data_IF_754537220091
#
_entry.id   IF_754537220091
#
_cell.length_a   1.000
_cell.length_b   1.000
_cell.length_c   1.000
_cell.angle_alpha   90.00
_cell.angle_beta   90.00
_cell.angle_gamma   90.00
#
_symmetry.space_group_name_H-M   'P 1'
#
loop_
_entity.id
_entity.type
_entity.pdbx_description
1 polymer ?
#
# COMPACT_ATOMS: atom_id res chain seq x y z
N UNK A 1 25.39 5.16 1.14
CA UNK A 1 23.76 4.99 1.53
C UNK A 1 23.53 4.22 0.07
N UNK A 2 24.18 4.46 -0.86
CA UNK A 2 23.77 3.37 -2.20
C UNK A 2 24.03 1.52 -2.43
N UNK A 3 25.14 1.49 -1.48
CA UNK A 3 25.79 0.16 -1.15
C UNK A 3 24.57 -0.64 -0.10
N UNK A 4 23.91 0.25 0.71
CA UNK A 4 22.85 -0.38 1.55
C UNK A 4 21.44 -0.88 1.24
N UNK A 5 21.46 -0.04 -0.10
CA UNK A 5 20.08 -0.63 -1.04
C UNK A 5 20.72 -1.37 -1.94
N UNK A 6 21.48 -1.41 -2.03
CA UNK A 6 22.73 -2.36 -2.77
C UNK A 6 22.63 -4.10 -1.93
N UNK A 7 22.72 -3.72 -0.76
CA UNK A 7 22.93 -4.89 0.04
C UNK A 7 21.64 -5.42 0.67
N UNK A 8 20.86 -4.85 0.40
CA UNK A 8 19.30 -4.76 0.64
C UNK A 8 19.08 -4.44 2.51
N UNK A 9 20.20 -4.03 3.28
CA UNK A 9 20.21 -3.88 4.84
C UNK A 9 18.78 -2.38 5.13
N UNK A 10 18.82 -1.75 4.22
CA UNK A 10 17.75 -0.52 4.23
C UNK A 10 16.43 -1.31 4.63
N UNK A 11 15.83 -1.38 5.75
CA UNK A 11 14.59 -1.33 5.98
C UNK A 11 13.85 -0.49 5.35
N UNK A 12 12.22 -0.66 4.57
CA UNK A 12 11.51 0.20 4.23
C UNK A 12 9.91 -0.02 4.24
N UNK A 13 9.38 0.52 5.42
CA UNK A 13 7.86 0.26 5.81
C UNK A 13 6.99 1.34 5.39
N UNK A 14 5.81 0.85 4.68
CA UNK A 14 4.73 1.25 4.36
C UNK A 14 3.56 0.65 4.83
N UNK A 15 2.41 1.45 4.92
CA UNK A 15 1.26 1.44 5.29
C UNK A 15 0.93 1.35 3.64
N UNK A 16 -0.51 0.12 3.44
CA UNK A 16 -0.87 -0.25 2.34
C UNK A 16 -2.42 -0.35 2.93
N UNK A 17 -3.59 0.24 2.32
CA UNK A 17 -4.53 0.45 2.61
C UNK A 17 -4.69 -0.94 1.40
N UNK A 18 -5.60 -1.85 1.97
CA UNK A 18 -5.68 -3.48 1.00
C UNK A 18 -7.43 -3.20 0.73
N UNK A 19 -8.11 -3.86 -0.46
CA UNK A 19 -9.63 -4.09 -1.17
C UNK A 19 -9.90 -5.33 -0.61
N UNK A 20 -10.13 -5.90 0.61
CA UNK A 20 -10.47 -7.58 1.56
C UNK A 20 -9.95 -7.41 2.48
N UNK A 21 -10.13 -8.36 3.19
CA UNK A 21 -9.99 -8.78 4.82
C UNK A 21 -9.10 -9.44 4.56
N UNK A 22 -7.52 -9.75 5.12
CA UNK A 22 -6.66 -10.19 5.37
C UNK A 22 -7.13 -11.22 6.52
N UNK A 23 -6.82 -12.69 6.37
CA UNK A 23 -7.09 -13.52 6.88
C UNK A 23 -6.49 -14.14 8.19
N UNK A 24 -4.80 -13.84 7.76
CA UNK A 24 -3.15 -13.92 9.14
C UNK A 24 -3.02 -12.87 9.41
N UNK A 25 -2.72 -12.25 10.80
CA UNK A 25 -2.62 -10.92 10.99
C UNK A 25 -0.96 -10.60 10.44
N UNK A 26 -0.22 -11.82 9.70
CA UNK A 26 1.36 -11.40 9.14
C UNK A 26 1.22 -12.29 7.67
N UNK A 27 2.48 -11.77 7.39
CA UNK A 27 2.92 -13.18 6.30
C UNK A 27 3.85 -12.67 5.32
N UNK A 28 4.19 -13.28 4.56
CA UNK A 28 5.42 -13.52 3.69
C UNK A 28 4.89 -13.23 2.28
N UNK A 29 5.35 -12.59 1.16
CA UNK A 29 5.39 -12.46 -0.40
C UNK A 29 6.71 -12.72 -0.79
N UNK A 30 7.02 -13.81 -0.95
CA UNK A 30 8.04 -14.26 -1.78
C UNK A 30 8.17 -14.59 -3.36
N UNK A 31 8.12 -13.49 -4.24
CA UNK A 31 7.31 -14.10 -5.38
C UNK A 31 7.90 -13.14 -6.04
N UNK A 32 9.21 -13.54 -7.45
CA UNK A 32 9.95 -12.78 -8.26
C UNK A 32 8.77 -11.51 -9.02
N UNK A 33 9.28 -10.58 -9.81
CA UNK A 33 8.41 -9.58 -10.14
C UNK A 33 9.36 -9.27 -11.20
N UNK A 34 8.46 -9.12 -12.28
CA UNK A 34 9.24 -8.97 -14.29
C UNK A 34 8.18 -7.79 -14.89
N UNK A 35 8.51 -7.32 -15.78
CA UNK A 35 7.77 -6.47 -16.82
C UNK A 35 6.66 -6.77 -17.29
N UNK A 36 5.25 -6.95 -17.51
CA UNK A 36 4.20 -7.31 -18.40
C UNK A 36 4.35 -7.58 -19.45
N UNK A 37 4.54 -8.82 -19.95
CA UNK A 37 5.43 -9.37 -21.37
C UNK A 37 3.86 -8.00 -22.77
N UNK A 38 2.55 -7.97 -22.32
CA UNK A 38 1.68 -7.04 -22.77
C UNK A 38 1.39 -5.76 -22.42
N UNK A 39 2.03 -5.16 -21.45
CA UNK A 39 1.54 -4.30 -21.24
C UNK A 39 2.82 -3.33 -20.58
N UNK A 40 3.54 -2.42 -21.21
CA UNK A 40 4.55 -1.77 -21.16
C UNK A 40 4.28 -1.21 -19.79
N UNK A 41 5.11 -0.70 -18.57
CA UNK A 41 5.52 -0.09 -17.71
C UNK A 41 4.25 -1.05 -16.50
N UNK A 42 3.55 -1.74 -17.18
CA UNK A 42 3.06 -2.68 -16.15
C UNK A 42 3.97 -4.26 -15.44
N UNK A 43 4.22 -4.36 -14.01
CA UNK A 43 4.83 -5.39 -13.31
C UNK A 43 4.01 -6.28 -13.27
N UNK A 44 4.13 -7.42 -13.21
CA UNK A 44 3.85 -8.68 -13.20
C UNK A 44 4.71 -9.75 -12.06
N UNK A 45 3.95 -10.59 -11.02
CA UNK A 45 4.71 -12.15 -11.05
C UNK A 45 4.76 -12.91 -12.35
N UNK A 46 6.24 -13.49 -11.93
CA UNK A 46 6.81 -14.13 -12.84
C UNK A 46 7.99 -15.07 -12.84
N UNK A 47 7.81 -16.14 -12.79
CA UNK A 47 9.31 -17.02 -12.40
C UNK A 47 10.32 -16.38 -13.36
N UNK A 48 10.03 -16.03 -14.31
CA UNK A 48 11.68 -15.24 -14.48
C UNK A 48 11.86 -13.62 -14.59
N UNK A 49 10.87 -13.27 -13.54
CA UNK A 49 11.26 -12.34 -12.65
C UNK A 49 12.43 -11.87 -11.87
N UNK A 50 12.71 -10.70 -11.36
CA UNK A 50 13.81 -10.21 -10.09
C UNK A 50 12.97 -10.75 -9.00
N UNK A 51 14.25 -11.47 -7.87
CA UNK A 51 13.68 -11.93 -6.60
C UNK A 51 13.12 -10.48 -5.76
N UNK A 52 12.45 -10.48 -5.29
CA UNK A 52 10.96 -9.60 -4.90
C UNK A 52 10.70 -10.39 -3.43
N UNK A 53 10.96 -9.57 -2.23
CA UNK A 53 10.28 -10.16 -0.87
C UNK A 53 9.65 -8.70 0.20
N UNK A 54 8.35 -9.28 0.07
CA UNK A 54 7.51 -8.20 1.08
C UNK A 54 7.17 -9.29 2.58
N UNK A 55 7.64 -8.69 3.83
CA UNK A 55 6.56 -9.32 4.51
C UNK A 55 5.86 -7.89 4.76
N UNK A 56 4.57 -8.53 5.70
CA UNK A 56 3.49 -7.94 6.28
C UNK A 56 3.05 -7.72 7.56
N UNK A 57 2.13 -7.07 8.27
CA UNK A 57 1.51 -7.46 9.51
C UNK A 57 0.43 -6.60 9.24
N UNK A 58 -0.84 -7.18 9.73
CA UNK A 58 -2.10 -6.44 9.63
C UNK A 58 -1.85 -4.99 11.01
N UNK A 59 -2.30 -3.77 10.47
CA UNK A 59 -2.25 -3.09 11.36
C UNK A 59 -3.57 -2.94 11.96
N UNK A 60 -4.65 -2.55 11.18
CA UNK A 60 -5.79 -2.63 10.74
C UNK A 60 -7.04 -3.32 10.34
N UNK A 61 -8.18 -4.17 10.79
CA UNK A 61 -9.04 -4.28 9.65
C UNK A 61 -10.14 -3.65 9.68
N UNK A 62 -10.67 -3.78 8.71
CA UNK A 62 -12.22 -2.87 8.10
C UNK A 62 -13.20 -3.86 7.93
N UNK A 63 -14.78 -3.75 7.54
CA UNK A 63 -15.51 -4.74 7.44
C UNK A 63 -15.46 -5.27 5.60
N UNK A 64 -14.57 -4.42 4.92
CA UNK A 64 -14.34 -4.90 3.63
C UNK A 64 -12.32 -4.49 3.35
N UNK A 65 -11.90 -3.84 4.24
CA UNK A 65 -10.79 -3.46 4.10
C UNK A 65 -9.80 -3.70 5.04
N UNK A 66 -8.46 -3.55 4.69
CA UNK A 66 -7.46 -4.16 5.64
C UNK A 66 -5.88 -2.90 5.38
N UNK A 67 -5.65 -2.42 6.33
CA UNK A 67 -4.68 -1.62 6.75
C UNK A 67 -3.37 -2.27 6.99
N UNK A 68 -2.52 -2.62 6.28
CA UNK A 68 -1.31 -3.71 6.46
C UNK A 68 0.00 -2.61 6.17
N UNK A 69 0.68 -3.09 7.73
CA UNK A 69 2.04 -2.38 7.18
C UNK A 69 3.39 -3.55 6.66
N UNK A 70 3.76 -2.86 5.43
CA UNK A 70 4.41 -3.66 4.63
C UNK A 70 5.94 -3.16 4.75
N UNK A 71 7.15 -3.87 4.99
CA UNK A 71 8.51 -4.08 4.77
C UNK A 71 8.57 -4.82 3.98
N UNK A 72 9.50 -4.23 2.74
CA UNK A 72 9.84 -4.84 1.67
C UNK A 72 11.40 -5.00 2.17
N UNK A 73 12.37 -6.00 1.55
CA UNK A 73 13.52 -6.22 1.40
C UNK A 73 14.73 -5.98 0.40
N UNK A 74 13.15 -5.92 -0.84
CA UNK A 74 13.72 -5.11 -2.10
C UNK A 74 12.97 -4.45 -2.30
N UNK A 75 13.57 -3.52 -3.68
CA UNK A 75 12.91 -2.64 -3.96
C UNK A 75 12.71 -2.07 -5.44
N UNK A 76 11.72 -3.49 -6.11
CA UNK A 76 11.77 -3.54 -7.22
C UNK A 76 10.46 -2.73 -7.73
N UNK A 77 9.89 -1.79 -8.95
CA UNK A 77 8.83 -1.37 -9.46
C UNK A 77 8.04 -1.60 -9.38
N UNK A 78 6.88 -1.24 -8.54
CA UNK A 78 5.40 -1.32 -7.81
C UNK A 78 5.89 -2.71 -6.93
N UNK A 79 6.60 -3.04 -6.46
CA UNK A 79 6.33 -4.11 -5.70
C UNK A 79 5.73 -4.62 -4.71
N UNK A 80 5.39 -4.00 -3.92
CA UNK A 80 4.64 -3.58 -2.63
C UNK A 80 2.48 -3.90 -4.04
N UNK A 81 2.22 -3.25 -4.75
CA UNK A 81 1.23 -2.72 -5.66
C UNK A 81 1.05 -4.59 -6.38
N UNK A 82 1.53 -4.92 -6.68
CA UNK A 82 1.52 -6.29 -7.60
C UNK A 82 2.17 -7.54 -6.29
N UNK A 83 2.38 -7.53 -5.44
CA UNK A 83 2.16 -8.22 -4.49
C UNK A 83 1.17 -9.12 -3.58
N UNK A 84 0.54 -7.86 -3.20
CA UNK A 84 -0.82 -7.75 -2.69
C UNK A 84 -1.28 -8.04 -3.52
N UNK A 85 -1.50 -7.36 -4.94
CA UNK A 85 -3.01 -8.17 -6.26
C UNK A 85 -2.64 -9.26 -6.29
N UNK A 86 -1.32 -10.24 -6.20
CA UNK A 86 -0.89 -11.41 -6.55
C UNK A 86 -1.52 -12.28 -5.31
N UNK A 87 -1.93 -12.01 -4.10
CA UNK A 87 -2.25 -12.61 -3.28
C UNK A 87 -3.76 -12.74 -2.87
N UNK A 88 -4.46 -11.70 -4.31
CA UNK A 88 -5.93 -11.52 -3.85
C UNK A 88 -6.25 -10.14 -3.25
N UNK A 89 -5.30 -9.41 -2.66
CA UNK A 89 -5.71 -8.36 -1.91
C UNK A 89 -5.32 -7.34 -2.31
N UNK A 90 -5.89 -6.98 -3.48
CA UNK A 90 -4.99 -5.74 -4.45
C UNK A 90 -5.02 -4.50 -3.12
N UNK A 91 -4.32 -2.95 -4.03
CA UNK A 91 -4.34 -1.84 -3.13
C UNK A 91 -5.89 -1.55 -2.91
N UNK A 92 -6.32 -0.80 -2.34
CA UNK A 92 -7.43 -0.18 -2.00
C UNK A 92 -7.97 1.49 -3.02
N UNK A 93 -6.86 2.16 -3.64
CA UNK A 93 -6.58 3.27 -4.53
C UNK A 93 -5.76 2.56 -5.43
N UNK A 94 -5.65 2.19 -6.41
CA UNK A 94 -4.14 1.48 -7.53
C UNK A 94 -5.19 1.64 -8.94
N UNK A 95 -4.45 2.77 -10.00
CA UNK A 95 -4.96 2.88 -10.89
C UNK A 95 -4.51 1.58 -12.44
N UNK A 96 -3.61 0.74 -11.82
CA UNK A 96 -2.91 -0.18 -12.97
C UNK A 96 -3.20 -1.80 -12.21
N UNK A 97 -3.39 -2.13 -10.47
CA UNK A 97 -3.83 -3.16 -10.34
C UNK A 97 -4.79 -3.35 -9.24
N UNK A 98 -5.53 -2.49 -8.77
CA UNK A 98 -6.75 -2.05 -8.17
C UNK A 98 -8.08 -1.91 -8.95
N UNK A 99 -8.61 -1.80 -8.26
CA UNK A 99 -10.81 -1.76 -8.81
C UNK A 99 -11.10 -0.43 -8.82
N UNK A 100 -10.59 0.42 -8.34
CA UNK A 100 -10.76 1.94 -7.81
C UNK A 100 -9.61 2.89 -8.47
N UNK A 101 -10.10 3.76 -8.97
CA UNK A 101 -8.80 5.52 -9.10
C UNK A 101 -8.94 6.11 -8.13
N UNK A 102 -10.12 6.06 -7.56
CA UNK A 102 -10.59 6.95 -6.10
C UNK A 102 -10.98 6.24 -4.88
N UNK A 103 -11.46 7.06 -4.30
CA UNK A 103 -11.98 6.31 -2.62
C UNK A 103 -13.39 7.87 -2.10
N UNK A 104 -14.77 7.31 -2.71
CA UNK A 104 -15.65 8.32 -2.73
C UNK A 104 -15.83 8.10 -0.96
N UNK A 105 -16.60 8.96 -0.34
CA UNK A 105 -17.44 9.07 0.90
C UNK A 105 -18.95 8.08 0.81
N UNK A 106 -19.46 8.39 -0.51
CA UNK A 106 -20.37 7.55 -0.53
C UNK A 106 -20.62 5.90 -0.25
N UNK A 107 -19.53 5.64 -0.52
CA UNK A 107 -18.66 3.95 -0.50
C UNK A 107 -18.99 3.59 0.49
N UNK A 108 -18.47 4.35 1.60
CA UNK A 108 -18.61 4.60 3.04
C UNK A 108 -19.70 4.01 3.82
N UNK A 109 -20.51 5.25 2.90
CA UNK A 109 -21.65 5.95 4.15
C UNK A 109 -23.18 4.93 3.68
N UNK A 110 -22.99 4.75 2.40
CA UNK A 110 -24.26 4.46 1.14
C UNK A 110 -24.90 5.30 1.54
N UNK A 111 -26.36 4.36 2.00
CA UNK A 111 -27.39 5.06 1.94
C UNK A 111 -27.40 6.37 2.75
N UNK A 112 -26.86 6.68 3.65
CA UNK A 112 -26.91 7.69 4.44
C UNK A 112 -25.48 9.12 4.24
N UNK A 113 -25.23 8.38 2.75
CA UNK A 113 -24.60 9.54 1.92
C UNK A 113 -25.77 11.12 1.90
N UNK A 114 -25.56 12.09 2.12
CA UNK A 114 -26.11 13.44 1.10
C UNK A 114 -25.58 14.16 0.45
N UNK A 115 -25.50 14.33 -0.61
CA UNK A 115 -24.75 15.15 -1.59
C UNK A 115 -24.83 16.46 -1.17
N UNK A 116 -23.88 17.34 -1.42
CA UNK A 116 -23.81 18.64 -1.13
C UNK A 116 -24.53 19.48 -2.11
N UNK A 117 -24.98 20.71 -1.31
CA UNK A 117 -25.92 21.50 -1.70
C UNK A 117 -25.81 22.36 -3.66
N UNK A 118 -24.28 22.49 -3.43
CA UNK A 118 -23.82 22.79 -4.33
C UNK A 118 -22.83 22.20 -5.72
N UNK A 119 -22.79 21.08 -5.83
CA UNK A 119 -22.49 20.45 -6.52
C UNK A 119 -22.38 19.19 -6.45
N UNK A 120 -23.16 18.37 -7.69
CA UNK A 120 -23.66 17.10 -8.04
C UNK A 120 -22.89 15.92 -7.83
N UNK A 121 -21.51 16.35 -8.16
CA UNK A 121 -20.24 15.33 -8.19
C UNK A 121 -19.93 15.68 -6.61
N UNK A 122 -19.13 14.54 -6.61
CA UNK A 122 -19.08 14.17 -5.18
C UNK A 122 -16.88 14.18 -5.31
N UNK A 123 -16.63 14.97 -3.98
CA UNK A 123 -15.33 15.38 -4.54
C UNK A 123 -14.74 13.48 -3.92
N UNK A 124 -13.90 13.04 -4.46
CA UNK A 124 -12.92 11.97 -3.39
C UNK A 124 -12.19 12.22 -2.29
N UNK A 125 -12.43 11.44 -1.24
CA UNK A 125 -11.47 11.83 0.17
C UNK A 125 -9.82 11.36 -0.27
N UNK A 126 -9.34 10.03 -1.32
CA UNK A 126 -8.28 10.35 -1.86
C UNK A 126 -8.65 9.78 -3.36
N UNK A 127 -7.81 9.93 -4.15
CA UNK A 127 -7.51 10.06 -5.82
C UNK A 127 -6.03 9.20 -6.39
N UNK A 128 -5.16 9.35 -4.96
CA UNK A 128 -3.92 8.75 -5.26
C UNK A 128 -3.96 7.18 -4.79
N UNK A 129 -2.50 6.15 -5.46
CA UNK A 129 -2.41 4.76 -4.79
C UNK A 129 -2.16 5.08 -3.45
N UNK A 130 -2.96 3.84 -2.42
CA UNK A 130 -3.35 3.87 -1.35
C UNK A 130 -2.08 3.12 -0.63
N UNK A 131 -1.57 3.74 -0.78
CA UNK A 131 0.24 3.22 -0.24
C UNK A 131 1.21 4.59 0.30
N UNK A 132 1.79 4.52 1.16
CA UNK A 132 2.51 5.84 2.11
C UNK A 132 3.78 5.29 2.57
N UNK A 133 4.67 5.72 2.24
CA UNK A 133 6.16 5.40 2.91
C UNK A 133 6.23 5.95 4.63
N UNK A 134 5.96 4.69 5.44
CA UNK A 134 5.73 5.52 6.94
C UNK A 134 7.30 5.54 7.06
N UNK A 135 8.25 4.78 7.16
CA UNK A 135 9.99 4.43 7.75
C UNK A 135 10.85 4.33 6.92
N UNK A 136 11.69 4.44 7.35
CA UNK A 136 13.14 4.23 6.98
C UNK A 136 13.85 3.83 7.77
N UNK A 137 14.90 3.07 7.82
CA UNK A 137 15.51 2.63 8.53
C UNK A 137 17.27 1.79 8.03
N UNK A 138 18.09 2.78 8.25
CA UNK A 138 19.54 2.74 7.52
C UNK A 138 20.74 2.67 8.41
N UNK A 139 21.53 2.01 7.92
CA UNK A 139 23.02 2.41 9.08
C UNK A 139 23.33 3.91 8.48
N UNK A 140 24.14 4.35 9.44
CA UNK A 140 24.56 5.66 8.99
C UNK A 140 26.19 5.11 8.73
N UNK A 141 26.39 5.68 7.62
CA UNK A 141 27.88 5.33 6.45
C UNK A 141 29.14 5.21 7.15
N UNK A 142 28.50 6.83 7.91
CA UNK A 142 30.15 6.62 8.77
C UNK A 142 30.02 6.03 10.04
N UNK A 143 29.27 6.32 11.04
CA UNK A 143 29.51 5.91 12.06
C UNK A 143 29.09 4.28 12.76
N UNK A 144 28.03 3.58 12.27
CA UNK A 144 27.42 2.93 11.79
C UNK A 144 26.06 2.58 13.18
N UNK A 145 25.77 3.81 13.29
CA UNK A 145 24.78 3.57 14.17
C UNK A 145 23.40 3.91 13.29
N UNK A 146 22.11 2.81 13.87
CA UNK A 146 21.42 2.31 12.57
C UNK A 146 19.80 3.94 12.91
N UNK A 147 19.91 4.63 12.15
CA UNK A 147 19.26 5.83 11.85
C UNK A 147 17.41 5.48 11.88
N UNK A 148 16.88 6.13 12.17
CA UNK A 148 15.17 5.69 11.58
C UNK A 148 14.64 7.15 11.22
N UNK A 149 13.88 6.99 10.14
CA UNK A 149 13.47 8.33 9.66
C UNK A 149 11.78 8.06 9.63
N UNK A 150 10.99 8.94 10.02
CA UNK A 150 9.47 8.83 9.81
C UNK A 150 9.01 10.11 8.60
N UNK A 151 7.75 9.76 8.37
CA UNK A 151 6.76 10.49 7.96
C UNK A 151 5.63 10.09 8.36
N UNK A 152 4.57 11.22 8.89
CA UNK A 152 3.22 11.15 9.08
C UNK A 152 2.28 10.82 7.88
N UNK A 153 1.11 10.53 8.46
CA UNK A 153 0.69 9.77 7.34
C UNK A 153 -0.59 11.17 6.58
N UNK A 154 -0.39 10.91 5.39
CA UNK A 154 -1.02 12.42 4.95
C UNK A 154 -2.28 12.41 4.95
N UNK A 155 -2.74 13.41 4.69
CA UNK A 155 -4.61 13.85 5.43
C UNK A 155 -5.20 13.30 4.80
N UNK A 156 -5.43 12.79 3.21
CA UNK A 156 -5.97 12.16 2.78
C UNK A 156 -6.15 10.94 3.27
N UNK A 157 -5.22 10.03 2.83
CA UNK A 157 -5.00 8.47 3.81
C UNK A 157 -5.94 8.84 5.23
N UNK A 158 -5.32 9.48 6.07
CA UNK A 158 -6.11 9.69 7.61
C UNK A 158 -7.44 9.80 7.48
N UNK A 159 -8.04 10.84 6.60
CA UNK A 159 -9.68 11.07 6.79
C UNK A 159 -10.38 9.21 6.19
N UNK A 160 -9.50 8.96 4.88
CA UNK A 160 -9.97 7.55 4.54
C UNK A 160 -10.46 6.97 5.68
N UNK A 161 -8.61 6.45 6.51
CA UNK A 161 -8.98 5.66 7.90
C UNK A 161 -10.24 6.17 8.75
N UNK A 162 -10.26 7.32 8.97
CA UNK A 162 -11.25 7.50 10.06
C UNK A 162 -12.81 7.68 9.56
N UNK A 163 -12.75 7.93 8.24
CA UNK A 163 -14.10 6.99 7.58
C UNK A 163 -14.83 5.72 7.91
N UNK A 164 -13.71 5.11 7.36
CA UNK A 164 -13.57 3.77 7.79
C UNK A 164 -13.99 3.31 9.04
N UNK A 165 -13.09 3.71 10.02
CA UNK A 165 -13.37 3.53 11.37
C UNK A 165 -14.74 3.77 12.00
N UNK A 166 -15.33 4.63 10.96
CA UNK A 166 -16.41 5.95 11.91
C UNK A 166 -17.73 4.36 11.41
N UNK A 167 -17.72 4.44 10.12
CA UNK A 167 -18.84 3.66 9.51
C UNK A 167 -18.53 2.44 9.00
N UNK A 168 -17.70 2.34 8.58
CA UNK A 168 -16.71 0.84 7.92
C UNK A 168 -16.95 -0.67 9.16
N UNK A 169 -17.70 -0.46 10.37
CA UNK A 169 -18.01 -1.59 11.35
C UNK A 169 -19.24 -2.48 10.69
#
# INVERSE_FOLDING_TARGET
LSMQFEHHTADKFYFALLDGVLHHDEGEIDKPIGEHPGTPGKMTVTNSGKPSLTFYRVAERFKRFTLAEALIKTGRTHQIRVHFQSIGYPLAIDALYGRRAAFLLSEIKGKTYKSGKFSEEERPLMSRTSLHAARLRIDHPASNERLEFKSELPKDFAAVLNQLRKWGG
#
